data_IF_265116754269
#
_entry.id   IF_265116754269
#
_cell.length_a   1.000
_cell.length_b   1.000
_cell.length_c   1.000
_cell.angle_alpha   90.00
_cell.angle_beta   90.00
_cell.angle_gamma   90.00
#
_symmetry.space_group_name_H-M   'P 1'
#
loop_
_entity.id
_entity.type
_entity.pdbx_description
1 polymer ?
#
# COMPACT_ATOMS: atom_id res chain seq x y z
N UNK A 1 -19.60 13.20 -10.00
CA UNK A 1 -18.50 13.54 -10.33
C UNK A 1 -17.59 13.92 -8.95
N UNK A 2 -17.50 12.58 -8.43
CA UNK A 2 -16.50 12.49 -7.38
C UNK A 2 -15.12 12.53 -7.00
N UNK A 3 -14.56 11.74 -8.38
CA UNK A 3 -13.02 11.07 -8.41
C UNK A 3 -12.23 12.20 -9.79
N UNK A 4 -12.98 12.73 -10.23
CA UNK A 4 -12.47 13.42 -11.23
C UNK A 4 -11.77 14.77 -11.15
N UNK A 5 -10.74 15.35 -11.83
CA UNK A 5 -10.22 16.82 -11.61
C UNK A 5 -9.62 16.70 -13.04
N UNK A 6 -9.48 18.50 -13.03
CA UNK A 6 -8.79 18.70 -14.69
C UNK A 6 -6.96 18.81 -14.46
N UNK A 7 -6.76 18.01 -15.45
CA UNK A 7 -4.85 17.83 -15.39
C UNK A 7 -4.91 18.97 -17.02
N UNK A 8 -3.84 19.09 -17.09
CA UNK A 8 -3.05 19.34 -18.31
C UNK A 8 -2.06 18.47 -18.92
N UNK A 9 -2.88 18.04 -20.16
CA UNK A 9 -1.97 16.95 -20.73
C UNK A 9 -2.10 17.18 -22.26
N UNK A 10 -0.32 17.24 -22.80
CA UNK A 10 -0.59 17.45 -24.22
C UNK A 10 -0.79 19.15 -24.42
N UNK A 11 -0.65 20.24 -23.30
CA UNK A 11 -1.01 21.36 -23.47
C UNK A 11 -2.73 21.51 -23.50
N UNK A 12 -3.75 20.81 -23.21
CA UNK A 12 -4.75 21.00 -22.93
C UNK A 12 -5.14 20.88 -21.83
N UNK A 13 -6.49 21.30 -21.05
CA UNK A 13 -6.93 20.75 -20.01
C UNK A 13 -7.62 19.57 -20.00
N UNK A 14 -7.89 18.13 -19.11
CA UNK A 14 -8.73 17.24 -19.87
C UNK A 14 -8.98 16.87 -18.04
N UNK A 15 -10.47 16.54 -18.15
CA UNK A 15 -10.90 15.78 -17.56
C UNK A 15 -10.45 14.52 -16.88
N UNK A 16 -10.08 14.03 -16.01
CA UNK A 16 -8.97 13.03 -15.68
C UNK A 16 -9.49 12.40 -14.30
N UNK A 17 -9.17 11.22 -13.89
CA UNK A 17 -8.94 10.39 -12.22
C UNK A 17 -8.24 10.70 -11.70
N UNK A 18 -7.65 11.94 -10.35
CA UNK A 18 -6.93 11.79 -10.38
C UNK A 18 -6.60 10.57 -9.20
N UNK A 19 -5.13 10.62 -9.58
CA UNK A 19 -3.87 9.36 -9.34
C UNK A 19 -3.98 9.24 -7.42
N UNK A 20 -4.04 8.29 -6.82
CA UNK A 20 -4.41 8.12 -5.36
C UNK A 20 -2.53 7.56 -4.86
N UNK A 21 -2.24 9.26 -4.34
CA UNK A 21 -0.42 8.89 -3.80
C UNK A 21 -0.64 8.34 -2.45
N UNK A 22 0.27 8.26 -2.02
CA UNK A 22 0.58 7.31 -0.29
C UNK A 22 0.03 8.46 0.70
N UNK A 23 -0.53 8.07 1.39
CA UNK A 23 -1.09 9.23 2.53
C UNK A 23 -0.47 8.93 3.88
N UNK A 24 0.59 9.96 3.61
CA UNK A 24 1.59 9.47 4.15
C UNK A 24 1.32 9.80 5.98
N UNK A 25 0.13 10.26 6.48
CA UNK A 25 -0.38 10.01 7.85
C UNK A 25 -1.32 8.94 8.15
N UNK A 26 -1.45 7.99 7.21
CA UNK A 26 -2.16 6.80 6.99
C UNK A 26 -1.23 5.90 7.61
N UNK A 27 -2.19 4.43 7.90
CA UNK A 27 -1.81 3.89 9.07
C UNK A 27 -0.49 2.93 8.40
N UNK A 28 -0.25 2.69 6.59
CA UNK A 28 0.37 1.88 6.14
C UNK A 28 1.93 2.89 5.96
N UNK A 29 1.90 4.10 5.82
CA UNK A 29 3.25 5.01 5.68
C UNK A 29 3.62 4.93 7.44
N UNK A 30 2.48 5.12 8.18
CA UNK A 30 3.13 5.23 10.17
C UNK A 30 3.81 4.17 10.36
N UNK A 31 2.63 2.91 9.50
CA UNK A 31 4.08 1.69 10.53
C UNK A 31 5.36 1.48 9.67
N UNK A 32 5.23 2.09 8.34
CA UNK A 32 6.52 1.87 8.17
C UNK A 32 7.68 3.09 8.88
N UNK A 33 7.17 4.21 8.97
CA UNK A 33 7.93 4.79 9.70
C UNK A 33 8.50 5.05 10.95
N UNK A 34 7.56 4.10 11.72
CA UNK A 34 7.80 3.58 13.19
C UNK A 34 8.85 2.08 13.32
N UNK A 35 8.95 1.35 11.98
CA UNK A 35 9.84 0.57 11.96
C UNK A 35 11.30 0.93 11.60
N UNK A 36 11.25 1.82 10.45
CA UNK A 36 12.45 1.86 9.44
C UNK A 36 13.93 2.29 10.29
N UNK A 37 13.65 2.93 11.03
CA UNK A 37 14.81 3.07 11.75
C UNK A 37 15.75 1.97 12.51
N UNK A 38 15.27 1.17 13.09
CA UNK A 38 15.24 -0.17 13.20
C UNK A 38 15.73 -1.27 11.99
N UNK A 39 15.07 -1.40 11.38
CA UNK A 39 15.08 -1.81 9.56
C UNK A 39 16.40 -1.26 8.84
N UNK A 40 17.13 -0.12 9.15
CA UNK A 40 18.07 0.34 8.77
C UNK A 40 19.41 -0.30 9.04
N UNK A 41 19.64 -0.69 10.57
CA UNK A 41 20.35 -0.78 11.65
C UNK A 41 20.65 -2.35 11.65
N UNK A 42 19.88 -3.16 11.55
CA UNK A 42 19.49 -4.62 12.49
C UNK A 42 18.96 -5.68 11.22
N UNK A 43 19.50 -6.65 11.51
CA UNK A 43 18.88 -7.84 10.16
C UNK A 43 17.37 -8.50 10.41
N UNK A 44 16.36 -7.02 9.72
CA UNK A 44 15.26 -7.63 9.85
C UNK A 44 14.25 -7.77 8.96
N UNK A 45 15.43 -8.42 7.90
CA UNK A 45 14.76 -8.96 6.94
C UNK A 45 13.42 -10.32 6.75
N UNK A 46 12.66 -9.66 5.76
CA UNK A 46 11.53 -11.16 5.79
C UNK A 46 11.88 -11.52 4.58
N UNK A 47 11.17 -13.13 4.59
CA UNK A 47 11.50 -13.57 3.49
C UNK A 47 9.84 -14.49 2.80
N UNK A 48 9.27 -13.63 1.94
CA UNK A 48 8.16 -14.11 2.03
C UNK A 48 8.36 -15.30 1.07
N UNK A 49 7.21 -16.47 1.18
CA UNK A 49 7.24 -17.51 0.29
C UNK A 49 6.56 -17.06 -0.89
N UNK A 50 6.46 -18.16 -2.06
CA UNK A 50 5.94 -18.31 -2.92
C UNK A 50 4.03 -17.91 -2.80
N UNK A 51 3.53 -17.22 -3.87
CA UNK A 51 1.49 -17.47 -3.56
C UNK A 51 1.78 -18.51 -3.97
N UNK A 52 0.84 -19.15 -2.73
CA UNK A 52 0.39 -20.54 -2.65
C UNK A 52 -1.36 -20.71 -3.20
N UNK A 53 -1.47 -21.28 -3.95
CA UNK A 53 -3.13 -21.72 -4.27
C UNK A 53 -3.92 -22.99 -4.01
N UNK A 54 -3.28 -23.44 -3.35
CA UNK A 54 -3.64 -24.74 -2.75
C UNK A 54 -3.06 -24.95 -1.23
N UNK A 55 -3.75 -25.10 -0.07
CA UNK A 55 -3.39 -25.31 1.45
C UNK A 55 -4.45 -24.12 2.23
N UNK A 56 -4.11 -24.37 3.16
CA UNK A 56 -4.90 -23.80 4.10
C UNK A 56 -5.20 -21.57 3.57
N UNK A 57 -6.24 -21.28 4.18
CA UNK A 57 -7.10 -20.04 3.75
C UNK A 57 -5.74 -19.21 4.48
N UNK A 58 -5.61 -19.23 5.73
CA UNK A 58 -4.56 -18.21 6.42
C UNK A 58 -3.32 -17.67 5.56
N UNK A 59 -2.82 -19.17 4.84
CA UNK A 59 -1.68 -18.51 4.13
C UNK A 59 -2.09 -18.56 2.07
N UNK A 60 -3.48 -19.12 1.72
CA UNK A 60 -3.98 -18.62 0.22
C UNK A 60 -4.63 -17.29 0.14
N UNK A 61 -5.30 -17.24 1.35
CA UNK A 61 -6.53 -15.70 1.56
C UNK A 61 -5.76 -14.79 1.71
N UNK A 62 -3.80 -14.13 2.25
CA UNK A 62 -3.62 -13.47 2.52
C UNK A 62 -3.52 -11.83 1.68
N UNK A 63 -4.13 -11.16 2.20
CA UNK A 63 -4.29 -9.67 1.30
C UNK A 63 -2.41 -9.26 1.61
N UNK A 64 -2.62 -7.76 0.77
CA UNK A 64 -0.99 -7.22 1.14
C UNK A 64 -1.64 -6.31 2.70
N UNK A 65 -0.21 -6.16 3.06
CA UNK A 65 -0.21 -5.68 4.44
C UNK A 65 -0.78 -4.26 4.43
N UNK A 66 -1.01 -3.10 3.13
CA UNK A 66 -1.27 -2.09 3.13
C UNK A 66 -3.02 -2.32 3.20
N UNK A 67 -3.83 -3.12 2.21
CA UNK A 67 -4.94 -3.05 2.70
C UNK A 67 -5.36 -3.05 4.23
N UNK A 68 -4.94 -4.67 5.04
CA UNK A 68 -5.02 -4.78 6.27
C UNK A 68 -4.48 -3.67 7.29
N UNK A 69 -3.85 -2.96 7.02
CA UNK A 69 -3.07 -1.75 8.10
C UNK A 69 -4.24 -0.46 7.87
N UNK A 70 -4.64 -0.81 6.59
CA UNK A 70 -6.41 0.72 6.22
C UNK A 70 -7.19 -0.03 6.92
N UNK A 71 -7.61 -1.37 7.04
CA UNK A 71 -8.43 -1.88 7.24
C UNK A 71 -8.79 -2.03 8.83
N UNK A 72 -7.20 -1.76 9.43
CA UNK A 72 -7.44 -2.12 11.14
C UNK A 72 -7.23 -3.47 11.62
N UNK A 73 -7.11 -4.52 10.34
CA UNK A 73 -7.08 -5.91 10.44
C UNK A 73 -5.73 -6.35 11.10
N UNK A 74 -4.43 -5.55 11.14
CA UNK A 74 -3.08 -6.15 11.70
C UNK A 74 -3.09 -5.94 13.05
#
# INVERSE_FOLDING_TARGET
TKMMNMERRNGEDKPVIRKALVELDGAPFKYFEAHREEWAVKTSFTYPGAIQYFGPAEVCDLTTRTLALEKGEM
#
